data_IF_826515508516
#
_entry.id   IF_826515508516
#
_cell.length_a   1.000
_cell.length_b   1.000
_cell.length_c   1.000
_cell.angle_alpha   90.00
_cell.angle_beta   90.00
_cell.angle_gamma   90.00
#
_symmetry.space_group_name_H-M   'P 1'
#
loop_
_entity.id
_entity.type
_entity.pdbx_description
1 polymer ?
#
# COMPACT_ATOMS: atom_id res chain seq x y z
N UNK A 1 43.95 59.49 -95.28
CA UNK A 1 43.69 58.38 -95.12
C UNK A 1 44.33 57.44 -95.65
N UNK A 2 45.04 56.60 -94.76
CA UNK A 2 45.17 55.46 -95.40
C UNK A 2 44.69 54.11 -95.01
N UNK A 3 44.06 53.64 -95.31
CA UNK A 3 43.11 52.25 -95.16
C UNK A 3 44.27 51.02 -95.20
N UNK A 4 44.69 50.77 -94.25
CA UNK A 4 45.00 49.16 -94.42
C UNK A 4 44.16 48.52 -93.70
N UNK A 5 43.94 47.53 -94.80
CA UNK A 5 43.39 46.19 -94.90
C UNK A 5 43.84 45.26 -94.60
N UNK A 6 43.94 44.99 -93.22
CA UNK A 6 44.88 44.19 -92.59
C UNK A 6 44.24 42.74 -92.23
N UNK A 7 44.14 42.12 -93.67
CA UNK A 7 43.84 40.78 -93.56
C UNK A 7 44.94 40.00 -92.33
N UNK A 8 44.71 40.04 -91.56
CA UNK A 8 45.35 39.48 -90.09
C UNK A 8 45.91 38.09 -90.03
N UNK A 9 46.66 36.97 -90.13
CA UNK A 9 47.97 36.05 -90.47
C UNK A 9 46.78 35.11 -89.39
N UNK A 10 46.59 33.80 -90.45
CA UNK A 10 45.92 32.95 -89.80
C UNK A 10 46.41 32.27 -88.50
N UNK A 11 47.47 32.79 -87.85
CA UNK A 11 48.32 32.41 -87.05
C UNK A 11 47.97 33.08 -85.62
N UNK A 12 47.46 34.78 -85.80
CA UNK A 12 47.05 35.14 -84.76
C UNK A 12 45.40 35.13 -84.73
N UNK A 13 44.69 34.51 -85.58
CA UNK A 13 43.03 34.40 -85.02
C UNK A 13 43.40 33.47 -84.27
N UNK A 14 44.33 32.33 -84.65
CA UNK A 14 44.02 31.05 -83.92
C UNK A 14 45.12 31.16 -82.17
N UNK A 15 45.96 32.60 -81.58
CA UNK A 15 45.97 33.05 -80.78
C UNK A 15 45.12 33.85 -80.39
N UNK A 16 44.36 34.19 -80.42
CA UNK A 16 42.93 35.10 -79.88
C UNK A 16 42.21 33.85 -80.00
N UNK A 17 41.86 32.90 -79.97
CA UNK A 17 40.88 31.70 -79.76
C UNK A 17 41.01 31.16 -78.87
N UNK A 18 42.61 30.57 -78.37
CA UNK A 18 43.26 30.13 -77.19
C UNK A 18 43.34 31.05 -76.18
N UNK A 19 43.64 32.75 -76.48
CA UNK A 19 43.32 33.30 -75.24
C UNK A 19 41.68 33.30 -74.78
N UNK A 20 41.02 33.61 -75.59
CA UNK A 20 39.46 33.56 -75.17
C UNK A 20 38.93 32.28 -74.37
N UNK A 21 39.44 30.81 -74.84
CA UNK A 21 39.61 29.95 -73.99
C UNK A 21 40.10 29.83 -72.94
N UNK A 22 41.30 30.35 -73.28
CA UNK A 22 42.03 30.19 -71.30
C UNK A 22 41.29 31.78 -70.39
N UNK A 23 40.38 32.54 -71.13
CA UNK A 23 39.65 33.56 -69.85
C UNK A 23 38.25 32.57 -69.49
N UNK A 24 37.76 32.16 -70.48
CA UNK A 24 36.15 31.50 -70.25
C UNK A 24 36.47 30.33 -69.16
N UNK A 25 38.26 29.45 -69.73
CA UNK A 25 38.19 28.61 -68.38
C UNK A 25 38.54 29.11 -67.05
N UNK A 26 39.13 30.43 -67.04
CA UNK A 26 39.59 31.23 -65.74
C UNK A 26 38.23 31.43 -64.89
N UNK A 27 37.08 31.67 -65.98
CA UNK A 27 35.88 31.84 -65.55
C UNK A 27 35.07 31.03 -65.02
N UNK A 28 35.41 29.90 -65.49
CA UNK A 28 34.66 28.44 -65.24
C UNK A 28 35.11 28.34 -63.90
N UNK A 29 36.45 27.88 -63.39
CA UNK A 29 37.53 28.04 -62.04
C UNK A 29 36.60 28.85 -61.59
N UNK A 30 36.64 30.03 -61.69
CA UNK A 30 36.16 31.39 -60.77
C UNK A 30 34.99 30.68 -59.93
N UNK A 31 34.11 30.53 -61.09
CA UNK A 31 32.11 30.09 -60.81
C UNK A 31 31.93 29.02 -60.30
N UNK A 32 33.26 27.60 -60.62
CA UNK A 32 33.24 26.70 -59.49
C UNK A 32 33.51 26.50 -58.26
N UNK A 33 34.65 27.40 -57.95
CA UNK A 33 34.86 27.99 -56.04
C UNK A 33 33.94 29.08 -55.85
N UNK A 34 33.46 29.17 -56.70
CA UNK A 34 32.61 29.96 -55.70
C UNK A 34 30.91 29.10 -55.44
N UNK A 35 31.00 28.55 -56.06
CA UNK A 35 29.60 27.59 -55.85
C UNK A 35 30.16 26.10 -54.45
N UNK A 36 31.54 26.01 -54.88
CA UNK A 36 31.80 25.31 -53.40
C UNK A 36 31.80 25.91 -52.37
N UNK A 37 32.00 27.02 -52.10
CA UNK A 37 31.99 28.23 -51.00
C UNK A 37 30.78 28.50 -50.52
N UNK A 38 29.56 28.46 -51.58
CA UNK A 38 28.25 28.12 -51.31
C UNK A 38 27.63 27.04 -50.51
N UNK A 39 28.11 25.90 -51.13
CA UNK A 39 27.89 24.75 -50.32
C UNK A 39 28.55 24.43 -49.40
N UNK A 40 29.80 24.75 -48.89
CA UNK A 40 30.18 24.73 -47.87
C UNK A 40 29.59 25.65 -46.33
N UNK A 41 28.78 26.59 -47.10
CA UNK A 41 28.13 27.91 -46.29
C UNK A 41 26.83 26.70 -45.44
N UNK A 42 26.28 26.51 -46.83
CA UNK A 42 25.02 25.66 -46.51
C UNK A 42 24.96 24.36 -45.81
N UNK A 43 25.92 23.74 -45.82
CA UNK A 43 26.32 22.25 -44.86
C UNK A 43 26.82 22.76 -43.51
N UNK A 44 27.34 23.99 -43.04
CA UNK A 44 28.36 24.28 -41.94
C UNK A 44 27.13 25.32 -41.45
N UNK A 45 25.82 26.13 -42.32
CA UNK A 45 24.85 26.96 -41.66
C UNK A 45 24.38 26.40 -40.66
N UNK A 46 24.18 25.33 -40.00
CA UNK A 46 23.22 24.66 -38.86
C UNK A 46 24.20 24.67 -37.37
N UNK A 47 25.60 25.02 -37.59
CA UNK A 47 26.15 25.03 -36.43
C UNK A 47 27.09 26.84 -37.12
N UNK A 48 27.20 27.42 -37.59
CA UNK A 48 27.91 28.85 -38.04
C UNK A 48 27.40 29.85 -38.53
N UNK A 49 25.63 29.37 -38.82
CA UNK A 49 25.02 30.76 -39.27
C UNK A 49 24.33 31.33 -38.24
N UNK A 50 23.94 32.52 -37.59
CA UNK A 50 23.55 32.81 -36.41
C UNK A 50 21.71 32.76 -36.45
N UNK A 51 21.10 32.22 -37.75
CA UNK A 51 20.11 31.55 -37.51
C UNK A 51 19.41 30.43 -36.43
N UNK A 52 20.12 29.50 -36.76
CA UNK A 52 19.55 28.09 -36.34
C UNK A 52 20.65 28.21 -35.28
N UNK A 53 21.39 28.35 -34.54
CA UNK A 53 22.15 28.93 -33.54
C UNK A 53 20.99 29.33 -32.54
N UNK A 54 20.65 30.57 -33.11
CA UNK A 54 19.81 31.35 -32.19
C UNK A 54 18.67 30.33 -31.72
N UNK A 55 18.22 29.47 -32.96
CA UNK A 55 16.83 28.94 -32.67
C UNK A 55 17.37 27.69 -31.71
N UNK A 56 18.84 26.72 -31.52
CA UNK A 56 18.96 26.01 -30.99
C UNK A 56 19.53 26.28 -29.52
N UNK A 57 19.82 27.96 -29.58
CA UNK A 57 19.58 28.32 -28.03
C UNK A 57 18.76 28.41 -27.14
N UNK A 58 17.81 28.97 -27.81
CA UNK A 58 16.35 29.15 -27.19
C UNK A 58 16.02 28.02 -27.04
N UNK A 59 15.65 26.77 -27.81
CA UNK A 59 15.32 25.14 -27.25
C UNK A 59 16.11 25.32 -25.94
N UNK A 60 17.64 25.46 -25.96
CA UNK A 60 18.17 24.70 -24.62
C UNK A 60 17.91 26.13 -23.74
N UNK A 61 17.58 26.83 -24.01
CA UNK A 61 17.24 28.03 -22.45
C UNK A 61 15.55 27.23 -22.55
N UNK A 62 14.84 27.08 -23.06
CA UNK A 62 13.26 26.56 -22.82
C UNK A 62 13.53 25.38 -21.51
N UNK A 63 13.98 24.28 -21.93
CA UNK A 63 14.78 22.91 -21.45
C UNK A 63 15.19 23.89 -20.15
N UNK A 64 16.00 24.39 -20.23
CA UNK A 64 16.41 24.81 -18.98
C UNK A 64 15.66 25.39 -17.83
N UNK A 65 15.06 26.32 -18.42
CA UNK A 65 13.79 27.18 -17.67
C UNK A 65 12.64 26.03 -16.91
N UNK A 66 12.71 25.18 -17.42
CA UNK A 66 11.65 23.74 -17.27
C UNK A 66 12.36 23.37 -16.09
N UNK A 67 13.73 22.33 -16.74
CA UNK A 67 14.67 21.87 -15.44
C UNK A 67 14.24 23.22 -14.20
N UNK A 68 14.63 24.21 -14.10
CA UNK A 68 15.28 24.97 -12.93
C UNK A 68 13.30 25.08 -12.30
N UNK A 69 12.45 24.73 -12.98
CA UNK A 69 10.99 24.98 -12.12
C UNK A 69 10.95 23.42 -11.75
N UNK A 70 11.44 22.24 -12.34
CA UNK A 70 10.94 21.11 -11.86
C UNK A 70 11.71 20.84 -10.26
N UNK A 71 13.36 21.70 -10.03
CA UNK A 71 14.15 21.79 -9.60
C UNK A 71 13.66 22.42 -8.09
N UNK A 72 13.34 23.52 -8.35
CA UNK A 72 12.83 24.12 -7.74
C UNK A 72 11.41 23.23 -6.63
N UNK A 73 10.13 23.03 -7.09
CA UNK A 73 8.96 22.06 -6.79
C UNK A 73 9.46 20.79 -6.17
N UNK A 74 10.60 20.06 -6.82
CA UNK A 74 10.92 19.06 -5.64
C UNK A 74 12.11 19.93 -4.27
N UNK A 75 12.25 20.94 -4.41
CA UNK A 75 12.92 21.46 -2.98
C UNK A 75 11.51 21.68 -2.06
N UNK A 76 10.58 22.55 -2.81
CA UNK A 76 9.39 22.84 -2.15
C UNK A 76 8.73 21.51 -1.46
N UNK A 77 8.95 20.60 -2.28
CA UNK A 77 8.17 19.28 -1.87
C UNK A 77 8.38 18.42 -1.01
N UNK A 78 10.03 18.30 -0.94
CA UNK A 78 10.91 18.17 0.24
C UNK A 78 10.64 18.83 0.95
N UNK A 79 10.63 20.41 1.51
CA UNK A 79 10.30 21.11 2.80
C UNK A 79 8.84 20.79 2.76
N UNK A 80 8.00 20.32 2.39
CA UNK A 80 6.44 20.44 2.55
C UNK A 80 6.75 18.68 3.34
N UNK A 81 7.47 17.64 3.06
CA UNK A 81 7.08 16.57 3.40
C UNK A 81 8.16 16.35 4.35
N UNK A 82 9.38 17.27 4.62
CA UNK A 82 10.30 16.99 6.06
C UNK A 82 9.15 17.97 6.98
N UNK A 83 8.22 18.24 6.81
CA UNK A 83 7.47 19.27 8.53
C UNK A 83 6.88 18.05 8.70
N UNK A 84 6.56 17.75 9.73
CA UNK A 84 6.05 16.21 9.99
C UNK A 84 4.84 16.41 10.37
N UNK A 85 4.00 16.09 10.00
CA UNK A 85 2.38 15.68 10.14
C UNK A 85 1.58 15.82 11.64
N UNK A 86 2.29 15.49 12.79
CA UNK A 86 2.19 16.58 13.43
C UNK A 86 3.29 16.30 14.69
N UNK A 87 3.56 17.28 15.54
CA UNK A 87 4.92 17.30 15.98
C UNK A 87 5.11 16.00 16.88
N UNK A 88 6.28 15.17 17.03
CA UNK A 88 5.71 14.14 17.67
C UNK A 88 6.32 14.25 18.80
N UNK A 89 6.72 15.45 19.05
CA UNK A 89 6.42 16.06 21.28
C UNK A 89 5.76 16.90 21.07
N UNK A 90 4.39 17.01 22.16
CA UNK A 90 3.89 18.16 21.93
C UNK A 90 4.87 19.28 22.59
N UNK A 91 4.88 20.49 22.23
CA UNK A 91 5.67 21.43 22.65
C UNK A 91 5.26 22.16 24.16
N UNK A 92 5.86 21.33 24.61
CA UNK A 92 5.69 21.40 26.01
C UNK A 92 6.59 22.04 26.63
N UNK A 93 6.81 23.17 27.39
CA UNK A 93 8.08 23.50 28.23
C UNK A 93 8.20 22.59 29.30
N UNK A 94 10.09 22.52 29.27
CA UNK A 94 10.39 21.60 30.23
C UNK A 94 10.13 21.89 31.62
N UNK A 95 9.42 23.05 32.32
CA UNK A 95 8.49 23.16 33.42
C UNK A 95 7.53 22.70 33.99
N UNK A 96 6.88 22.00 32.83
CA UNK A 96 5.11 21.30 32.64
C UNK A 96 5.61 19.79 32.37
N UNK A 97 6.98 19.63 32.02
CA UNK A 97 7.07 18.06 31.77
C UNK A 97 6.39 16.86 32.61
N UNK A 98 6.87 17.31 34.06
CA UNK A 98 6.27 16.89 35.32
C UNK A 98 5.25 16.47 35.77
N UNK A 99 4.44 17.86 35.36
CA UNK A 99 2.80 17.99 35.63
C UNK A 99 2.29 17.02 34.42
N UNK A 100 2.36 17.25 33.23
CA UNK A 100 2.05 16.32 32.30
C UNK A 100 2.15 14.91 31.98
N UNK A 101 3.27 14.37 32.46
CA UNK A 101 3.61 12.96 32.84
C UNK A 101 2.58 12.75 33.92
N UNK A 102 2.62 13.31 35.22
CA UNK A 102 1.86 13.00 36.40
C UNK A 102 -0.05 12.71 36.01
N UNK A 103 -0.14 14.07 35.21
CA UNK A 103 -1.49 14.11 34.52
C UNK A 103 -2.09 13.10 33.55
N UNK A 104 -0.78 12.28 32.41
CA UNK A 104 -0.85 11.30 31.44
C UNK A 104 -1.13 10.19 32.30
N UNK A 105 -0.31 9.94 33.26
CA UNK A 105 -0.72 8.84 33.81
C UNK A 105 -1.84 8.60 34.65
N UNK A 106 -2.38 10.08 35.18
CA UNK A 106 -3.38 9.79 36.20
C UNK A 106 -4.92 9.50 34.84
N UNK A 107 -5.01 10.01 34.06
CA UNK A 107 -5.63 10.21 32.48
C UNK A 107 -6.07 8.60 32.12
N UNK A 108 -4.56 7.62 31.87
CA UNK A 108 -4.67 6.39 31.17
C UNK A 108 -4.94 5.47 32.85
N UNK A 109 -5.05 5.60 33.88
CA UNK A 109 -5.69 5.02 35.26
C UNK A 109 -7.04 5.06 35.14
N UNK A 110 -7.74 6.50 35.14
CA UNK A 110 -9.22 6.41 34.90
C UNK A 110 -9.58 6.17 33.27
N UNK A 111 -9.25 6.33 32.75
CA UNK A 111 -9.67 5.66 31.17
C UNK A 111 -9.77 3.57 31.73
N UNK A 112 -8.90 3.03 32.13
CA UNK A 112 -8.87 1.75 32.47
C UNK A 112 -9.83 1.45 33.61
N UNK A 113 -10.46 2.26 34.31
CA UNK A 113 -11.08 2.45 35.60
C UNK A 113 -12.72 2.24 35.01
N UNK A 114 -12.50 3.56 34.30
CA UNK A 114 -13.58 3.72 33.43
C UNK A 114 -13.98 2.78 32.53
N UNK A 115 -13.57 1.76 32.00
CA UNK A 115 -14.06 0.97 31.20
C UNK A 115 -13.97 -0.30 31.78
N UNK A 116 -13.50 -0.43 32.93
CA UNK A 116 -13.81 -1.76 33.49
C UNK A 116 -15.07 -1.63 34.48
N UNK A 117 -16.12 0.00 34.93
CA UNK A 117 -16.90 0.27 34.85
C UNK A 117 -18.26 -0.02 33.90
N UNK A 118 -17.85 0.39 32.64
CA UNK A 118 -18.81 0.34 31.38
C UNK A 118 -18.90 -1.41 31.07
N UNK A 119 -18.07 -2.34 31.72
CA UNK A 119 -17.90 -3.96 31.09
C UNK A 119 -18.57 -4.20 32.24
N UNK A 120 -18.72 -3.73 33.56
CA UNK A 120 -19.30 -3.73 34.64
C UNK A 120 -20.84 -4.14 34.27
N UNK A 121 -21.37 -2.63 33.98
CA UNK A 121 -22.72 -2.21 34.00
C UNK A 121 -23.51 -3.15 32.64
N UNK A 122 -22.52 -3.28 31.43
CA UNK A 122 -22.85 -3.83 30.05
C UNK A 122 -23.29 -5.41 30.13
N UNK A 123 -22.77 -5.80 31.45
CA UNK A 123 -22.75 -7.81 32.20
C UNK A 123 -24.23 -7.87 32.96
N UNK A 124 -24.50 -6.42 33.32
CA UNK A 124 -25.40 -6.41 34.20
C UNK A 124 -27.17 -7.53 33.41
N UNK A 125 -27.29 -6.83 32.60
CA UNK A 125 -28.89 -7.31 31.82
C UNK A 125 -28.67 -8.87 31.26
N UNK A 126 -27.44 -8.87 31.98
CA UNK A 126 -27.39 -10.73 31.20
C UNK A 126 -27.60 -12.00 32.52
N UNK A 127 -27.39 -10.78 33.55
CA UNK A 127 -27.58 -11.74 34.99
C UNK A 127 -29.33 -12.08 34.85
N UNK A 128 -30.21 -11.47 34.35
CA UNK A 128 -31.43 -12.19 34.70
C UNK A 128 -31.89 -13.59 33.75
N UNK A 129 -30.53 -13.44 32.57
CA UNK A 129 -30.39 -14.16 31.92
C UNK A 129 -29.86 -15.86 32.33
N UNK A 130 -28.89 -15.77 32.71
CA UNK A 130 -28.27 -16.39 33.70
C UNK A 130 -28.94 -16.93 34.94
N UNK A 131 -29.84 -16.26 35.47
CA UNK A 131 -30.26 -16.66 36.56
C UNK A 131 -31.63 -17.37 36.38
N UNK A 132 -32.47 -16.83 35.41
CA UNK A 132 -33.44 -18.17 34.74
C UNK A 132 -32.68 -19.03 34.55
N UNK A 133 -31.37 -19.49 33.72
CA UNK A 133 -30.37 -20.56 33.46
C UNK A 133 -30.59 -21.37 34.21
N UNK A 134 -30.11 -20.76 35.55
CA UNK A 134 -29.97 -21.41 36.82
C UNK A 134 -31.56 -22.23 37.45
N UNK A 135 -32.56 -21.34 37.51
CA UNK A 135 -33.59 -22.03 37.92
C UNK A 135 -34.09 -23.21 37.54
N UNK A 136 -33.81 -23.13 36.09
CA UNK A 136 -34.54 -23.84 34.93
C UNK A 136 -33.44 -25.21 35.72
N UNK A 137 -32.32 -25.08 35.52
CA UNK A 137 -31.17 -26.52 35.91
C UNK A 137 -31.55 -26.72 37.29
N UNK A 138 -31.69 -26.41 38.46
CA UNK A 138 -32.38 -26.29 39.57
C UNK A 138 -33.86 -27.48 39.53
N UNK A 139 -34.83 -26.72 38.58
CA UNK A 139 -35.51 -27.08 38.70
C UNK A 139 -35.64 -29.15 37.71
N UNK A 140 -34.58 -28.95 37.03
CA UNK A 140 -34.55 -30.44 36.39
C UNK A 140 -33.69 -31.57 37.58
N UNK A 141 -32.57 -30.77 38.28
CA UNK A 141 -32.02 -31.73 39.53
C UNK A 141 -33.21 -32.03 40.61
N UNK A 142 -33.97 -31.32 40.72
CA UNK A 142 -35.21 -31.58 41.52
C UNK A 142 -35.79 -32.91 40.76
N UNK A 143 -36.59 -32.41 39.87
CA UNK A 143 -37.01 -33.74 39.20
C UNK A 143 -36.30 -35.19 39.24
N UNK A 144 -34.56 -35.12 38.92
CA UNK A 144 -34.32 -36.58 38.77
C UNK A 144 -34.09 -36.89 40.30
N UNK A 145 -33.81 -35.89 41.46
CA UNK A 145 -33.99 -36.32 42.73
C UNK A 145 -35.00 -37.24 43.26
N UNK A 146 -36.29 -36.29 42.74
CA UNK A 146 -37.26 -37.33 43.09
C UNK A 146 -37.53 -38.58 42.48
N UNK A 147 -37.43 -38.47 41.47
CA UNK A 147 -37.05 -39.72 40.44
C UNK A 147 -36.40 -40.78 41.20
N UNK A 148 -35.41 -40.41 41.81
CA UNK A 148 -33.93 -41.17 42.23
C UNK A 148 -34.79 -42.13 43.89
N UNK A 149 -35.21 -40.71 44.26
CA UNK A 149 -35.81 -41.34 45.60
C UNK A 149 -36.82 -42.47 45.23
N UNK A 150 -37.56 -41.84 44.27
CA UNK A 150 -38.93 -42.68 43.79
C UNK A 150 -38.58 -44.35 43.53
N UNK A 151 -37.42 -44.02 42.61
CA UNK A 151 -36.69 -45.62 43.03
C UNK A 151 -36.28 -46.49 43.68
N UNK A 152 -35.17 -45.99 44.62
CA UNK A 152 -34.95 -46.24 46.03
C UNK A 152 -36.03 -46.94 46.79
N UNK A 153 -37.13 -46.25 46.45
CA UNK A 153 -38.58 -46.63 47.77
C UNK A 153 -38.85 -47.98 46.62
N UNK A 154 -39.05 -47.96 45.16
CA UNK A 154 -39.02 -48.91 44.75
C UNK A 154 -38.02 -50.35 45.07
N UNK A 155 -36.80 -50.29 45.04
CA UNK A 155 -35.85 -51.27 45.57
C UNK A 155 -35.62 -51.50 46.87
N UNK A 156 -36.41 -50.87 48.21
CA UNK A 156 -36.58 -51.16 49.24
C UNK A 156 -37.75 -52.19 49.23
N UNK A 157 -39.00 -51.91 48.88
CA UNK A 157 -40.15 -52.38 48.52
C UNK A 157 -39.84 -53.86 47.76
N UNK A 158 -39.11 -53.96 46.74
CA UNK A 158 -38.86 -54.85 46.29
C UNK A 158 -38.03 -56.34 46.83
N UNK A 159 -36.92 -55.14 47.56
CA UNK A 159 -36.26 -56.23 48.53
C UNK A 159 -37.05 -56.98 49.39
N UNK A 160 -37.74 -56.36 50.17
CA UNK A 160 -38.69 -56.72 51.24
C UNK A 160 -39.85 -57.74 50.63
N UNK A 161 -40.33 -57.73 49.69
CA UNK A 161 -41.01 -58.54 48.65
C UNK A 161 -39.54 -59.89 49.06
N UNK A 162 -38.95 -59.63 48.50
CA UNK A 162 -38.09 -61.04 48.22
C UNK A 162 -37.44 -61.83 49.41
N UNK A 163 -37.82 -60.70 50.88
CA UNK A 163 -37.36 -61.60 52.40
C UNK A 163 -38.22 -62.10 52.31
N UNK A 164 -39.83 -61.69 52.00
CA UNK A 164 -40.75 -62.22 52.62
C UNK A 164 -41.15 -63.95 52.33
N UNK A 165 -40.85 -63.88 50.66
CA UNK A 165 -40.93 -64.97 49.46
C UNK A 165 -39.74 -66.25 49.89
N UNK A 166 -38.37 -66.04 50.51
CA UNK A 166 -37.72 -66.39 51.41
C UNK A 166 -38.05 -67.08 52.71
N UNK A 167 -38.75 -66.03 53.59
CA UNK A 167 -39.37 -66.58 54.64
C UNK A 167 -40.13 -67.75 54.45
N UNK A 168 -41.06 -67.83 53.41
CA UNK A 168 -42.29 -68.56 52.90
C UNK A 168 -41.89 -70.03 52.29
N UNK A 169 -40.66 -69.85 51.41
CA UNK A 169 -39.73 -70.53 51.02
C UNK A 169 -39.01 -71.52 52.03
N UNK A 170 -38.53 -71.08 53.40
CA UNK A 170 -37.70 -71.78 54.32
C UNK A 170 -39.23 -72.27 55.09
N UNK A 171 -40.52 -71.85 55.57
CA UNK A 171 -41.40 -72.99 55.83
C UNK A 171 -41.56 -73.85 55.42
N UNK A 172 -42.22 -73.81 54.03
CA UNK A 172 -42.37 -75.16 52.97
C UNK A 172 -41.79 -75.98 52.23
N UNK A 173 -39.63 -75.71 52.72
CA UNK A 173 -38.79 -76.99 53.16
C UNK A 173 -38.59 -77.38 54.37
N UNK A 174 -39.02 -76.83 55.27
CA UNK A 174 -39.13 -76.85 56.76
C UNK A 174 -40.62 -77.87 56.91
N UNK A 175 -41.55 -78.07 56.39
CA UNK A 175 -42.67 -78.43 56.56
C UNK A 175 -42.77 -79.91 55.65
N UNK A 176 -41.85 -80.22 54.29
CA UNK A 176 -42.02 -80.71 53.61
C UNK A 176 -40.75 -81.68 53.71
N UNK A 177 -39.76 -81.65 54.50
CA UNK A 177 -38.84 -82.44 55.93
C UNK A 177 -39.33 -83.08 56.50
N UNK A 178 -40.55 -82.18 57.10
CA UNK A 178 -41.09 -83.22 59.04
C UNK A 178 -42.16 -83.62 58.42
N UNK A 179 -42.32 -83.99 57.13
CA UNK A 179 -43.43 -85.08 56.84
C UNK A 179 -43.14 -86.29 56.59
N UNK A 180 -41.80 -86.65 57.07
CA UNK A 180 -41.20 -87.79 56.35
C UNK A 180 -40.48 -88.33 57.98
N UNK A 181 -41.20 -87.76 59.16
CA UNK A 181 -40.93 -88.49 60.25
C UNK A 181 -42.39 -88.63 60.93
N UNK A 182 -43.25 -89.58 61.16
CA UNK A 182 -43.62 -91.06 61.83
C UNK A 182 -44.22 -91.63 61.09
#
# INVERSE_FOLDING_TARGET
MLDLSAKQDPCFVHLTEVEKIADIRAEINQKSLETEILVLEKETADIAHPYFLTQKCQALQVMNKHLEAVLKEKRTLRQRLMKPLCQENLPIEAIFHRYVAELLTLAVAFIEKLENHLQTIKSIPQIPLTMKNMDNALAKINLLVTETEELAEQILTWRELQKGIHYDNSEITNESDSSFRT
#
